data_IF_295081675011
#
_entry.id   IF_295081675011
#
_cell.length_a   1.000
_cell.length_b   1.000
_cell.length_c   1.000
_cell.angle_alpha   90.00
_cell.angle_beta   90.00
_cell.angle_gamma   90.00
#
_symmetry.space_group_name_H-M   'P 1'
#
loop_
_entity.id
_entity.type
_entity.pdbx_description
1 polymer ?
#
# COMPACT_ATOMS: atom_id res chain seq x y z
N UNK A 1 -14.46 5.77 -28.79
CA UNK A 1 -14.29 4.86 -28.14
C UNK A 1 -12.61 4.70 -27.35
N UNK A 2 -12.06 4.04 -26.43
CA UNK A 2 -10.61 3.69 -25.62
C UNK A 2 -10.23 1.89 -25.77
N UNK A 3 -9.80 1.30 -27.03
CA UNK A 3 -9.67 -0.19 -26.62
C UNK A 3 -8.07 0.12 -25.48
N UNK A 4 -8.21 -0.67 -24.70
CA UNK A 4 -6.96 -0.98 -23.78
C UNK A 4 -6.78 -2.80 -23.85
N UNK A 5 -5.61 -3.21 -23.73
CA UNK A 5 -5.46 -4.63 -23.49
C UNK A 5 -4.39 -5.37 -22.63
N UNK A 6 -4.09 -6.20 -22.35
CA UNK A 6 -3.44 -6.88 -21.08
C UNK A 6 -3.70 -8.05 -20.45
N UNK A 7 -3.11 -8.04 -19.34
CA UNK A 7 -3.10 -9.50 -18.60
C UNK A 7 -4.24 -9.54 -17.39
N UNK A 8 -4.44 -7.86 -17.10
CA UNK A 8 -4.80 -7.16 -16.06
C UNK A 8 -6.02 -6.57 -16.56
N UNK A 9 -6.35 -6.37 -18.09
CA UNK A 9 -7.39 -5.58 -18.64
C UNK A 9 -8.74 -6.42 -17.86
N UNK A 10 -9.01 -7.38 -17.72
CA UNK A 10 -10.76 -8.12 -17.25
C UNK A 10 -10.00 -8.05 -15.88
N UNK A 11 -9.04 -7.79 -14.84
CA UNK A 11 -9.65 -7.57 -13.89
C UNK A 11 -9.87 -5.93 -13.52
N UNK A 12 -9.32 -4.88 -14.17
CA UNK A 12 -9.55 -3.96 -14.27
C UNK A 12 -11.55 -3.35 -14.60
N UNK A 13 -12.26 -3.79 -15.18
CA UNK A 13 -13.36 -4.09 -15.59
C UNK A 13 -13.91 -4.75 -14.54
N UNK A 14 -13.95 -6.08 -14.26
CA UNK A 14 -14.44 -6.85 -13.40
C UNK A 14 -14.74 -5.36 -11.56
N UNK A 15 -13.14 -5.12 -11.34
CA UNK A 15 -13.15 -4.14 -10.07
C UNK A 15 -14.06 -2.75 -10.47
N UNK A 16 -14.42 -1.93 -11.51
CA UNK A 16 -15.31 -1.09 -12.02
C UNK A 16 -16.70 -1.80 -11.51
N UNK A 17 -17.01 -3.12 -11.62
CA UNK A 17 -18.34 -3.77 -11.49
C UNK A 17 -19.16 -3.91 -12.77
N UNK A 18 -18.56 -3.79 -13.97
CA UNK A 18 -18.81 -4.43 -15.32
C UNK A 18 -18.62 -5.65 -15.52
N UNK A 19 -19.47 -6.02 -16.37
CA UNK A 19 -19.30 -7.54 -16.83
C UNK A 19 -20.33 -7.44 -18.57
N UNK A 20 -20.28 -8.87 -18.85
CA UNK A 20 -21.22 -8.98 -19.82
C UNK A 20 -22.49 -8.69 -19.77
N UNK A 21 -23.14 -8.89 -18.62
CA UNK A 21 -24.18 -8.83 -18.07
C UNK A 21 -24.87 -7.58 -17.65
N UNK A 22 -23.46 -6.42 -17.12
CA UNK A 22 -23.84 -5.23 -16.90
C UNK A 22 -22.70 -4.19 -17.55
N UNK A 23 -22.66 -4.21 -19.26
CA UNK A 23 -21.32 -3.55 -19.95
C UNK A 23 -22.11 -1.73 -20.05
N UNK A 24 -22.69 -1.30 -19.07
CA UNK A 24 -23.11 0.26 -19.24
C UNK A 24 -23.20 0.61 -17.58
N UNK A 25 -22.10 1.65 -17.63
CA UNK A 25 -22.38 2.73 -16.46
C UNK A 25 -22.21 3.65 -16.97
N UNK A 26 -23.60 4.40 -16.50
CA UNK A 26 -24.13 5.89 -16.20
C UNK A 26 -23.57 6.80 -15.51
N UNK A 27 -22.37 7.61 -16.03
CA UNK A 27 -21.49 8.07 -14.90
C UNK A 27 -22.26 9.34 -14.93
N UNK A 28 -22.14 10.39 -13.79
CA UNK A 28 -22.37 11.94 -13.41
C UNK A 28 -21.42 12.95 -13.84
N UNK A 29 -21.15 13.00 -15.40
CA UNK A 29 -19.88 12.94 -15.55
C UNK A 29 -18.84 13.96 -15.09
N UNK A 30 -17.71 14.03 -14.66
CA UNK A 30 -17.25 15.00 -14.54
C UNK A 30 -16.17 15.81 -16.12
N UNK A 31 -15.66 17.33 -15.56
CA UNK A 31 -14.67 17.57 -17.11
C UNK A 31 -13.50 17.11 -16.75
N UNK A 32 -13.38 16.34 -15.70
CA UNK A 32 -11.82 15.89 -15.12
C UNK A 32 -11.74 14.47 -16.51
N UNK A 33 -12.31 13.90 -16.98
CA UNK A 33 -12.51 12.64 -17.58
C UNK A 33 -12.82 13.22 -19.24
N UNK A 34 -13.38 14.24 -19.53
CA UNK A 34 -13.52 14.81 -20.69
C UNK A 34 -12.16 15.36 -21.16
N UNK A 35 -11.26 16.17 -20.15
CA UNK A 35 -10.18 16.65 -20.03
C UNK A 35 -9.51 15.86 -20.67
N UNK A 36 -9.05 14.20 -19.94
CA UNK A 36 -8.39 13.23 -19.87
C UNK A 36 -8.82 12.64 -21.04
N UNK A 37 -9.75 12.18 -21.81
CA UNK A 37 -10.02 11.89 -23.33
C UNK A 37 -9.41 12.67 -23.87
N UNK A 38 -9.72 14.28 -23.87
CA UNK A 38 -9.13 15.16 -25.07
C UNK A 38 -7.30 14.70 -25.11
N UNK A 39 -6.92 14.70 -23.77
CA UNK A 39 -5.39 14.43 -23.85
C UNK A 39 -5.11 13.33 -24.30
N UNK A 40 -5.67 12.32 -24.38
CA UNK A 40 -5.21 10.95 -24.63
C UNK A 40 -5.44 11.00 -26.20
N UNK A 41 -6.40 11.63 -27.12
CA UNK A 41 -6.72 12.17 -28.13
C UNK A 41 -5.22 12.69 -29.16
N UNK A 42 -5.07 13.34 -28.20
CA UNK A 42 -3.82 14.52 -28.75
C UNK A 42 -2.80 13.33 -28.78
N UNK A 43 -2.93 12.66 -27.98
CA UNK A 43 -1.57 11.92 -28.34
C UNK A 43 -1.27 10.47 -29.41
N UNK A 44 -1.19 10.57 -30.56
CA UNK A 44 -1.75 9.07 -31.23
C UNK A 44 -0.27 9.08 -31.97
N UNK A 45 0.84 9.14 -31.33
CA UNK A 45 1.84 9.23 -32.45
C UNK A 45 2.88 7.41 -31.36
N UNK A 46 3.42 6.49 -32.42
CA UNK A 46 4.03 5.44 -32.23
C UNK A 46 5.55 5.63 -31.23
N UNK A 47 5.45 7.09 -30.63
CA UNK A 47 6.72 7.43 -29.57
C UNK A 47 6.13 6.50 -28.56
N UNK A 48 7.60 6.11 -27.67
CA UNK A 48 8.15 5.70 -26.21
C UNK A 48 7.35 6.60 -25.50
N UNK A 49 7.52 7.77 -25.84
CA UNK A 49 7.18 8.71 -24.75
C UNK A 49 5.58 8.43 -24.86
N UNK A 50 4.79 8.90 -25.82
CA UNK A 50 3.41 9.15 -25.67
C UNK A 50 2.34 7.62 -25.47
N UNK A 51 3.51 6.71 -25.31
CA UNK A 51 2.83 5.21 -24.89
C UNK A 51 2.64 5.27 -23.38
N UNK A 52 3.76 5.97 -22.59
CA UNK A 52 3.90 5.68 -20.96
C UNK A 52 3.22 6.86 -21.00
N UNK A 53 2.49 8.34 -21.30
CA UNK A 53 1.71 9.08 -21.06
C UNK A 53 0.08 8.67 -21.52
N UNK A 54 -0.05 7.89 -22.44
CA UNK A 54 -1.35 7.39 -22.43
C UNK A 54 -1.74 6.01 -21.80
N UNK A 55 -0.57 4.99 -21.31
CA UNK A 55 -1.08 4.44 -19.90
C UNK A 55 -0.83 5.24 -18.67
N UNK A 56 0.18 6.17 -18.33
CA UNK A 56 -0.40 7.12 -17.05
C UNK A 56 -1.92 8.14 -17.42
N UNK A 57 -2.43 7.87 -18.40
CA UNK A 57 -3.53 8.36 -18.80
C UNK A 57 -4.79 7.62 -18.39
N UNK A 58 -4.03 6.47 -18.71
CA UNK A 58 -5.31 4.72 -18.54
C UNK A 58 -5.45 4.53 -17.30
N UNK A 59 -4.56 4.69 -16.52
CA UNK A 59 -4.67 4.65 -14.75
C UNK A 59 -5.49 5.60 -14.38
N UNK A 60 -5.04 7.06 -14.85
CA UNK A 60 -5.92 8.01 -14.33
C UNK A 60 -7.70 7.54 -14.67
N UNK A 61 -7.74 7.68 -15.57
CA UNK A 61 -9.47 7.06 -16.32
C UNK A 61 -9.72 5.97 -15.17
N UNK A 62 -9.13 4.38 -14.97
CA UNK A 62 -9.80 3.91 -14.02
C UNK A 62 -9.58 4.61 -12.54
N UNK A 63 -8.77 5.46 -12.52
CA UNK A 63 -9.10 6.18 -11.38
C UNK A 63 -10.13 6.84 -10.87
N UNK A 64 -10.63 7.85 -11.75
CA UNK A 64 -11.67 8.35 -12.15
C UNK A 64 -12.64 7.71 -11.95
N UNK A 65 -13.03 6.65 -12.62
CA UNK A 65 -14.15 5.74 -12.45
C UNK A 65 -14.26 5.44 -11.25
N UNK A 66 -13.29 4.44 -10.70
CA UNK A 66 -13.47 3.86 -9.28
C UNK A 66 -14.09 4.71 -8.32
N UNK A 67 -13.28 6.12 -8.52
CA UNK A 67 -14.07 7.18 -7.82
C UNK A 67 -15.65 7.12 -7.24
N UNK A 68 -15.91 7.34 -9.08
CA UNK A 68 -17.48 7.91 -9.50
C UNK A 68 -18.19 7.11 -8.75
N UNK A 69 -17.85 5.54 -8.90
CA UNK A 69 -18.94 4.54 -8.48
C UNK A 69 -18.76 4.14 -7.66
N UNK A 70 -17.70 4.56 -6.46
CA UNK A 70 -17.79 4.55 -5.22
C UNK A 70 -18.85 5.80 -4.40
N UNK A 71 -19.15 6.75 -5.64
CA UNK A 71 -20.01 7.66 -4.73
C UNK A 71 -21.26 7.33 -4.93
N UNK A 72 -21.79 6.87 -6.18
CA UNK A 72 -22.78 6.68 -6.64
C UNK A 72 -23.61 5.21 -5.79
N UNK A 73 -22.63 4.28 -5.42
CA UNK A 73 -23.23 3.21 -4.98
C UNK A 73 -22.18 2.65 -3.70
N UNK A 74 -22.55 3.08 -2.79
CA UNK A 74 -21.20 2.97 -1.79
C UNK A 74 -21.64 1.80 -1.17
N UNK A 75 -22.13 0.77 -1.57
CA UNK A 75 -22.62 -0.81 -1.43
C UNK A 75 -22.08 -1.26 -2.14
N UNK A 76 -21.83 -0.97 -3.40
CA UNK A 76 -20.35 -1.23 -4.37
C UNK A 76 -18.91 -1.61 -4.01
N UNK A 77 -18.89 -1.10 -3.03
CA UNK A 77 -17.44 -1.28 -1.96
C UNK A 77 -18.03 -2.99 -1.29
N UNK A 78 -17.15 -4.14 -1.81
CA UNK A 78 -17.54 -5.19 -0.80
C UNK A 78 -16.94 -4.29 0.69
N UNK A 79 -18.34 -4.43 1.05
CA UNK A 79 -17.97 -3.64 3.29
C UNK A 79 -16.86 -4.36 3.71
N UNK A 80 -16.34 -5.35 3.26
CA UNK A 80 -15.25 -6.63 3.95
C UNK A 80 -13.84 -5.78 3.28
N UNK A 81 -13.79 -5.07 2.07
CA UNK A 81 -13.04 -4.49 1.55
C UNK A 81 -12.24 -3.08 2.34
N UNK A 82 -13.51 -2.28 2.33
CA UNK A 82 -13.23 -1.38 3.57
C UNK A 82 -13.10 -1.41 4.95
N UNK A 83 -13.20 -2.03 5.38
CA UNK A 83 -13.10 -2.73 6.79
C UNK A 83 -11.48 -2.82 6.79
N UNK A 84 -10.88 -3.81 5.70
CA UNK A 84 -9.29 -4.07 5.29
C UNK A 84 -8.91 -2.61 5.31
N UNK A 85 -9.53 -1.63 4.43
CA UNK A 85 -8.71 -0.38 4.37
C UNK A 85 -8.43 0.60 5.25
N UNK A 86 -9.65 0.63 6.17
CA UNK A 86 -9.57 1.55 7.77
C UNK A 86 -8.55 0.23 8.60
N UNK A 87 -8.97 -0.73 8.54
CA UNK A 87 -8.11 -1.69 9.14
C UNK A 87 -5.69 -1.23 8.87
N UNK A 88 -5.78 -1.11 7.53
CA UNK A 88 -4.62 -1.08 7.25
C UNK A 88 -4.04 0.65 7.67
N UNK A 89 -4.98 1.32 7.27
CA UNK A 89 -4.53 3.13 7.60
C UNK A 89 -4.60 3.04 9.58
N UNK A 90 -5.53 2.42 9.94
CA UNK A 90 -5.03 2.57 11.35
C UNK A 90 -3.71 1.79 11.60
N UNK A 91 -3.56 0.32 11.13
CA UNK A 91 -2.15 0.25 11.37
C UNK A 91 -0.64 1.19 11.16
N UNK A 92 -1.14 1.59 9.85
CA UNK A 92 0.07 2.57 9.35
C UNK A 92 0.23 3.66 9.91
N UNK A 93 -0.72 4.32 10.98
CA UNK A 93 -0.56 5.81 11.66
C UNK A 93 -0.67 5.48 13.37
N UNK A 94 -0.32 3.90 13.82
CA UNK A 94 -0.20 3.48 14.98
C UNK A 94 0.80 2.29 15.61
N UNK A 95 1.54 1.79 14.36
CA UNK A 95 2.34 0.86 14.52
C UNK A 95 2.92 0.64 15.41
N UNK A 96 3.60 1.94 16.20
CA UNK A 96 4.88 2.74 17.10
C UNK A 96 4.42 2.35 18.42
N UNK A 97 2.95 2.43 18.55
CA UNK A 97 2.11 2.29 19.85
C UNK A 97 2.21 0.74 20.03
N UNK A 98 1.91 0.40 20.87
CA UNK A 98 2.18 -1.05 21.56
C UNK A 98 0.33 -1.63 21.01
N UNK A 99 0.00 -1.32 19.36
CA UNK A 99 -1.35 -1.57 19.27
C UNK A 99 -0.93 -3.15 19.16
N UNK A 100 -2.40 -3.95 19.18
CA UNK A 100 -2.85 -5.36 19.35
C UNK A 100 -3.60 -5.72 18.08
N UNK A 101 -3.69 -6.78 17.58
CA UNK A 101 -4.71 -7.17 16.40
C UNK A 101 -6.21 -7.15 17.31
N UNK A 102 -6.49 -7.11 18.45
CA UNK A 102 -7.48 -6.55 18.88
C UNK A 102 -8.16 -5.40 18.87
N UNK A 103 -6.65 -4.28 19.09
CA UNK A 103 -7.34 -3.22 19.15
C UNK A 103 -7.61 -2.55 17.46
N UNK A 104 -7.09 -3.27 16.34
CA UNK A 104 -7.40 -2.47 15.24
C UNK A 104 -8.45 -3.29 14.80
N UNK A 105 -9.52 -4.68 15.38
CA UNK A 105 -10.76 -5.53 15.38
C UNK A 105 -11.55 -4.25 16.05
N UNK A 106 -11.04 -3.78 17.25
CA UNK A 106 -11.95 -2.86 17.94
C UNK A 106 -12.28 -1.33 17.49
N UNK A 107 -11.49 -1.10 16.23
CA UNK A 107 -11.34 0.17 16.03
C UNK A 107 -11.91 0.28 14.43
N UNK A 108 -11.92 -1.18 14.00
CA UNK A 108 -13.03 -1.00 12.62
C UNK A 108 -14.63 -1.66 13.29
N UNK A 109 -14.74 -2.19 14.54
CA UNK A 109 -15.94 -2.86 15.11
C UNK A 109 -16.40 -3.77 14.20
N UNK A 110 -15.25 -4.99 14.28
CA UNK A 110 -15.62 -6.22 13.84
C UNK A 110 -14.94 -7.40 14.72
N UNK A 111 -15.30 -8.75 14.79
CA UNK A 111 -14.27 -9.20 15.72
C UNK A 111 -12.83 -10.23 14.75
N UNK A 112 -12.19 -10.35 15.76
CA UNK A 112 -10.68 -10.94 15.66
C UNK A 112 -10.63 -11.44 14.24
N UNK A 113 -11.85 -12.76 14.08
CA UNK A 113 -11.50 -14.12 13.52
C UNK A 113 -12.10 -13.74 11.74
N UNK A 114 -13.03 -12.54 11.71
CA UNK A 114 -13.16 -11.77 10.50
C UNK A 114 -12.35 -10.86 10.24
N UNK A 115 -11.86 -10.26 11.01
CA UNK A 115 -10.71 -9.25 10.41
C UNK A 115 -9.52 -10.27 9.61
N UNK A 116 -9.19 -11.18 10.56
CA UNK A 116 -8.35 -12.36 10.14
C UNK A 116 -8.73 -13.08 8.64
N UNK A 117 -9.59 -13.23 8.57
CA UNK A 117 -10.36 -13.89 6.79
C UNK A 117 -10.88 -12.67 5.94
N UNK A 118 -10.66 -11.64 5.97
CA UNK A 118 -10.71 -10.24 5.73
C UNK A 118 -9.48 -9.94 4.92
N UNK A 119 -8.06 -10.11 6.25
CA UNK A 119 -6.85 -9.57 5.72
C UNK A 119 -5.80 -10.99 4.78
N UNK A 120 -7.22 -12.24 4.92
CA UNK A 120 -6.66 -13.55 4.00
C UNK A 120 -7.32 -13.14 2.90
N UNK A 121 -8.36 -12.76 2.55
CA UNK A 121 -8.87 -12.55 1.07
C UNK A 121 -8.79 -11.42 0.23
N UNK A 122 -8.09 -10.31 1.00
CA UNK A 122 -7.36 -9.52 0.58
C UNK A 122 -6.13 -8.83 0.16
N UNK A 123 -5.38 -9.24 1.22
CA UNK A 123 -4.25 -8.76 1.25
C UNK A 123 -2.76 -10.25 1.22
N UNK A 124 -3.94 -11.17 1.73
CA UNK A 124 -3.51 -12.48 1.51
C UNK A 124 -1.86 -13.17 2.95
N UNK A 125 -2.30 -12.18 3.37
CA UNK A 125 -1.63 -12.07 4.73
C UNK A 125 -2.51 -12.29 6.22
N UNK A 126 -1.79 -12.70 7.16
CA UNK A 126 -2.56 -11.88 8.80
C UNK A 126 -2.33 -10.56 8.89
N UNK A 127 -3.28 -10.19 9.95
CA UNK A 127 -3.43 -8.67 10.95
C UNK A 127 -2.26 -8.79 11.34
N UNK A 128 -1.51 -10.03 11.50
CA UNK A 128 -0.27 -9.53 12.94
C UNK A 128 0.77 -9.57 11.74
N UNK A 129 0.79 -10.53 10.72
CA UNK A 129 1.85 -9.88 10.17
C UNK A 129 1.98 -8.63 9.20
N UNK A 130 0.86 -8.27 8.78
CA UNK A 130 1.14 -6.82 8.46
C UNK A 130 1.55 -6.35 9.28
N UNK A 131 1.06 -6.08 10.37
CA UNK A 131 1.44 -4.94 11.51
C UNK A 131 2.77 -5.05 11.59
N UNK A 132 3.56 -7.06 11.69
CA UNK A 132 4.75 -7.11 12.15
C UNK A 132 6.04 -6.31 11.01
N UNK A 133 5.31 -6.39 9.71
CA UNK A 133 5.69 -6.22 8.31
C UNK A 133 5.74 -4.74 8.72
N UNK A 134 5.20 -3.76 9.11
CA UNK A 134 5.33 -2.51 9.10
C UNK A 134 6.14 -1.54 9.99
N UNK A 135 6.25 -2.71 11.07
CA UNK A 135 7.08 -2.44 12.35
C UNK A 135 8.84 -2.72 12.02
N UNK A 136 9.33 -4.02 10.78
CA UNK A 136 10.36 -4.46 10.10
C UNK A 136 10.55 -3.23 9.43
N UNK A 137 9.67 -2.73 8.96
CA UNK A 137 10.07 -1.95 7.74
C UNK A 137 10.82 -0.45 8.37
N UNK A 138 10.34 -0.13 9.21
CA UNK A 138 10.49 1.23 9.96
C UNK A 138 11.74 1.47 10.50
N UNK A 139 12.01 -0.11 11.31
CA UNK A 139 13.22 -0.76 11.85
C UNK A 139 14.42 -0.87 11.04
N UNK A 140 14.08 -1.40 9.42
CA UNK A 140 15.48 -1.42 8.46
C UNK A 140 15.71 0.05 8.45
N UNK A 141 14.79 1.21 7.97
CA UNK A 141 15.45 2.46 7.83
C UNK A 141 15.96 3.15 9.22
N UNK A 142 15.84 2.92 10.35
CA UNK A 142 16.23 3.24 11.08
C UNK A 142 17.57 2.70 11.77
N UNK A 143 17.67 1.17 11.41
CA UNK A 143 19.18 0.28 11.38
C UNK A 143 20.34 1.07 10.41
N UNK A 144 19.50 1.14 9.31
CA UNK A 144 20.64 2.14 7.91
C UNK A 144 20.93 3.61 8.43
N UNK A 145 19.80 3.85 9.02
CA UNK A 145 20.43 5.56 9.06
C UNK A 145 20.46 6.57 10.16
N UNK A 146 21.01 5.45 11.26
CA UNK A 146 20.70 6.03 12.87
C UNK A 146 21.87 5.76 13.36
N UNK A 147 22.53 5.79 14.92
CA UNK A 147 23.27 5.13 15.84
C UNK A 147 22.00 4.67 16.95
N UNK A 148 21.11 5.04 16.67
CA UNK A 148 19.88 4.20 18.00
C UNK A 148 20.78 2.85 18.61
N UNK A 149 20.24 2.86 19.39
CA UNK A 149 20.66 1.69 20.30
C UNK A 149 19.45 0.19 19.51
N UNK A 150 20.16 -1.24 19.47
CA UNK A 150 18.67 -2.02 19.06
C UNK A 150 17.41 -1.87 19.88
N UNK A 151 17.69 -1.29 21.60
CA UNK A 151 16.43 -1.36 22.14
C UNK A 151 15.60 -0.04 21.78
N UNK A 152 16.85 1.54 21.60
CA UNK A 152 15.93 2.25 21.42
C UNK A 152 14.68 1.99 19.64
N UNK A 153 15.59 1.24 18.67
CA UNK A 153 15.38 1.03 17.64
C UNK A 153 13.64 -0.06 17.97
N UNK A 154 13.59 -0.95 18.79
CA UNK A 154 12.97 -1.60 19.18
C UNK A 154 11.52 -1.44 19.54
N UNK A 155 11.61 -0.25 20.62
CA UNK A 155 10.63 0.88 21.08
C UNK A 155 10.34 1.79 20.27
N UNK A 156 11.35 2.78 19.33
CA UNK A 156 10.35 3.36 18.49
C UNK A 156 10.16 2.55 17.31
N UNK A 157 9.85 0.99 17.01
CA UNK A 157 9.52 0.24 16.26
C UNK A 157 7.65 -0.11 17.05
N UNK A 158 7.62 -0.12 18.37
CA UNK A 158 6.52 -0.26 19.08
C UNK A 158 6.68 -1.64 19.54
N UNK A 159 7.39 -2.43 19.82
CA UNK A 159 8.13 -3.71 20.30
C UNK A 159 8.14 -3.26 21.93
N UNK A 160 7.58 -4.19 22.60
CA UNK A 160 8.11 -3.63 23.91
C UNK A 160 9.64 -4.39 24.83
N UNK A 161 10.16 -5.20 24.02
CA UNK A 161 11.35 -5.45 24.50
C UNK A 161 12.12 -5.26 23.39
N UNK A 162 13.38 -5.66 23.36
CA UNK A 162 14.12 -5.92 22.22
C UNK A 162 14.39 -7.43 22.09
N UNK A 163 14.27 -8.20 22.42
CA UNK A 163 14.52 -9.89 22.80
C UNK A 163 13.58 -10.50 21.38
N UNK A 164 11.91 -9.91 21.48
CA UNK A 164 10.82 -9.73 21.00
C UNK A 164 11.14 -9.20 19.38
N UNK A 165 11.46 -8.26 19.61
CA UNK A 165 12.27 -7.62 18.20
C UNK A 165 12.88 -7.99 17.41
N UNK A 166 13.88 -8.49 17.99
CA UNK A 166 15.09 -9.40 17.24
C UNK A 166 14.67 -10.51 17.13
N UNK A 167 13.68 -11.42 17.86
CA UNK A 167 13.57 -12.57 17.30
C UNK A 167 12.35 -12.36 15.91
N UNK A 168 11.29 -11.55 15.85
CA UNK A 168 10.72 -11.07 14.88
C UNK A 168 11.80 -10.45 13.50
N UNK A 169 12.48 -9.70 13.72
CA UNK A 169 13.52 -9.39 12.59
C UNK A 169 13.69 -10.07 12.21
N UNK A 170 14.42 -11.19 12.71
CA UNK A 170 15.47 -12.51 12.31
C UNK A 170 14.63 -13.48 11.55
N UNK A 171 13.20 -13.33 12.06
CA UNK A 171 12.07 -14.03 10.88
C UNK A 171 11.95 -13.50 9.67
N UNK A 172 11.88 -12.19 9.54
CA UNK A 172 11.50 -11.51 8.32
C UNK A 172 12.56 -11.45 7.77
N UNK A 173 14.16 -11.12 7.83
CA UNK A 173 15.18 -10.51 7.47
C UNK A 173 16.28 -11.55 7.38
N UNK A 174 16.23 -12.72 8.14
CA UNK A 174 17.34 -13.94 7.90
C UNK A 174 18.16 -13.81 8.60
N UNK A 175 18.48 -12.43 9.37
CA UNK A 175 19.44 -11.91 10.09
C UNK A 175 19.21 -11.21 11.35
N UNK A 176 20.17 -10.75 12.12
CA UNK A 176 20.10 -9.99 13.41
C UNK A 176 19.89 -8.62 12.90
N UNK A 177 19.28 -7.60 13.85
CA UNK A 177 19.29 -6.47 13.79
C UNK A 177 21.01 -5.84 13.58
N UNK A 178 21.26 -5.82 14.75
CA UNK A 178 22.97 -5.77 14.85
C UNK A 178 24.09 -6.35 13.65
N UNK A 179 23.24 -7.66 12.99
CA UNK A 179 24.14 -8.07 11.24
C UNK A 179 23.47 -7.21 10.14
N UNK A 180 22.34 -6.89 10.54
CA UNK A 180 21.71 -6.04 9.46
C UNK A 180 22.46 -4.64 9.62
N UNK A 181 22.35 -3.81 10.62
CA UNK A 181 23.41 -2.73 10.79
C UNK A 181 24.70 -2.71 10.14
N UNK A 182 25.71 -3.64 10.72
CA UNK A 182 26.52 -3.66 10.39
C UNK A 182 26.78 -4.41 8.83
N UNK A 183 25.93 -4.33 7.71
CA UNK A 183 26.08 -4.93 6.64
C UNK A 183 25.27 -3.61 5.55
N UNK A 184 24.11 -3.01 6.12
CA UNK A 184 23.86 -1.85 5.32
C UNK A 184 23.46 -0.36 5.97
N UNK A 185 24.39 -0.02 6.88
CA UNK A 185 24.65 1.13 7.30
C UNK A 185 25.18 1.99 6.57
N UNK A 186 24.56 2.99 5.97
CA UNK A 186 24.81 4.11 5.43
C UNK A 186 25.81 5.08 5.81
N UNK A 187 27.36 4.79 5.69
CA UNK A 187 28.03 5.81 6.26
C UNK A 187 27.75 7.09 5.94
N UNK A 188 27.24 7.93 6.64
CA UNK A 188 26.85 9.54 6.58
C UNK A 188 28.22 10.48 6.98
N UNK A 189 29.27 10.01 6.64
CA UNK A 189 30.49 10.65 6.54
C UNK A 189 30.34 11.49 5.71
N UNK A 190 30.36 13.09 5.84
CA UNK A 190 30.47 13.92 4.91
C UNK A 190 31.97 13.83 4.53
N UNK A 191 32.03 13.26 3.24
CA UNK A 191 33.69 13.28 2.98
C UNK A 191 34.78 14.31 3.07
N UNK A 192 35.46 14.61 4.00
CA UNK A 192 36.04 15.93 4.50
C UNK A 192 36.94 16.04 3.28
N UNK A 193 36.72 16.86 2.41
CA UNK A 193 37.45 16.86 0.91
C UNK A 193 38.31 17.69 1.69
N UNK A 194 39.95 16.95 1.49
CA UNK A 194 40.80 17.94 1.46
C UNK A 194 41.45 18.77 0.33
N UNK A 195 41.06 20.02 0.73
CA UNK A 195 40.96 20.70 -0.09
C UNK A 195 42.49 21.25 0.22
N UNK A 196 43.11 21.11 -1.26
CA UNK A 196 44.84 21.28 -0.92
C UNK A 196 45.30 22.67 -0.55
#
# INVERSE_FOLDING_TARGET
>A
WIGFDGEKAASYVQELGLSEEHPVYQCSFSGELQSLLFQMQKHNTYDTSDQYLLEGCLYQFFSILSREITLADPSARESGNLYVEKAVEFIRNNYSNEILVSDIARYVCINRSYLYTLFQKYLHTSPQDYLSSCRITRALELLSYTDLSIETVAFSCGYQNAEVFTKAFRQKQGMTPSAYRKKFRLDTTPDSAHVP
#
